data_IF_501929534236
#
_entry.id   IF_501929534236
#
_cell.length_a   1.000
_cell.length_b   1.000
_cell.length_c   1.000
_cell.angle_alpha   90.00
_cell.angle_beta   90.00
_cell.angle_gamma   90.00
#
_symmetry.space_group_name_H-M   'P 1'
#
loop_
_entity.id
_entity.type
_entity.pdbx_description
1 polymer ?
#
# COMPACT_ATOMS: atom_id res chain seq x y z
N UNK A 1 -32.75 64.30 -4.43
CA UNK A 1 -31.60 64.18 -4.80
C UNK A 1 -30.51 63.81 -3.29
N UNK A 2 -30.18 62.86 -3.12
CA UNK A 2 -28.83 61.91 -4.36
C UNK A 2 -29.11 60.55 -3.77
N UNK A 3 -29.67 59.51 -5.30
CA UNK A 3 -28.89 58.12 -5.25
C UNK A 3 -27.87 57.99 -5.80
N UNK A 4 -27.81 57.18 -4.87
CA UNK A 4 -26.20 56.18 -4.82
C UNK A 4 -26.36 54.39 -4.65
N UNK A 5 -27.41 53.79 -6.05
CA UNK A 5 -26.49 52.90 -6.71
C UNK A 5 -26.25 51.81 -5.93
N UNK A 6 -26.87 50.69 -5.81
CA UNK A 6 -26.43 49.68 -5.70
C UNK A 6 -25.88 48.94 -6.78
N UNK A 7 -24.64 49.06 -7.15
CA UNK A 7 -23.52 47.83 -8.03
C UNK A 7 -23.78 46.52 -7.46
N UNK A 8 -24.00 45.74 -8.80
CA UNK A 8 -23.85 43.97 -8.42
C UNK A 8 -22.89 43.80 -8.21
N UNK A 9 -22.91 42.52 -6.91
CA UNK A 9 -22.01 41.62 -6.76
C UNK A 9 -22.82 39.89 -7.52
N UNK A 10 -23.02 40.12 -8.24
CA UNK A 10 -22.96 38.58 -8.88
C UNK A 10 -21.91 38.07 -9.46
N UNK A 11 -21.42 37.65 -7.89
CA UNK A 11 -19.79 36.78 -7.91
C UNK A 11 -20.06 35.06 -8.07
N UNK A 12 -20.40 34.72 -9.39
CA UNK A 12 -20.63 33.29 -9.83
C UNK A 12 -19.50 32.32 -8.99
N UNK A 13 -19.89 31.56 -8.20
CA UNK A 13 -19.38 30.59 -7.52
C UNK A 13 -19.90 29.33 -8.50
N UNK A 14 -19.41 29.09 -9.70
CA UNK A 14 -19.43 28.24 -10.38
C UNK A 14 -18.61 27.03 -10.39
N UNK A 15 -17.86 26.89 -9.06
CA UNK A 15 -16.81 25.81 -8.62
C UNK A 15 -17.57 24.45 -7.74
N UNK A 16 -18.56 24.16 -8.61
CA UNK A 16 -19.49 23.07 -8.86
C UNK A 16 -18.48 21.72 -9.36
N UNK A 17 -17.32 21.35 -8.47
CA UNK A 17 -16.60 20.01 -9.34
C UNK A 17 -17.15 18.98 -8.32
N UNK A 18 -17.83 18.22 -9.63
CA UNK A 18 -18.57 17.09 -8.94
C UNK A 18 -17.83 16.26 -7.74
N UNK A 19 -18.22 16.07 -6.11
CA UNK A 19 -17.32 15.41 -5.40
C UNK A 19 -16.95 14.10 -5.77
N UNK A 20 -17.57 13.63 -6.79
CA UNK A 20 -16.95 12.44 -7.79
C UNK A 20 -15.91 12.44 -8.18
N UNK A 21 -15.44 13.48 -8.75
CA UNK A 21 -14.15 13.92 -9.69
C UNK A 21 -12.95 14.59 -8.86
N UNK A 22 -13.18 14.38 -7.63
CA UNK A 22 -12.15 14.59 -6.68
C UNK A 22 -11.41 13.51 -6.16
N UNK A 23 -10.49 13.53 -6.70
CA UNK A 23 -9.48 12.28 -5.78
C UNK A 23 -8.65 12.34 -4.36
N UNK A 24 -8.98 11.73 -3.38
CA UNK A 24 -8.31 12.23 -2.13
C UNK A 24 -6.99 11.24 -1.65
N UNK A 25 -5.92 12.07 -1.73
CA UNK A 25 -4.61 11.39 -1.38
C UNK A 25 -4.27 11.96 -0.14
N UNK A 26 -3.74 10.63 0.51
CA UNK A 26 -3.18 10.96 1.91
C UNK A 26 -1.93 10.15 1.82
N UNK A 27 -1.11 10.89 2.65
CA UNK A 27 0.17 10.20 2.48
C UNK A 27 0.68 9.87 4.11
N UNK A 28 0.90 8.90 4.48
CA UNK A 28 0.65 8.18 5.87
C UNK A 28 1.70 8.11 6.60
N UNK A 29 1.78 8.59 7.83
CA UNK A 29 3.17 9.48 8.25
C UNK A 29 3.88 8.23 9.64
N UNK A 30 4.86 8.22 9.52
CA UNK A 30 5.41 7.06 10.68
C UNK A 30 4.71 7.12 12.01
N UNK A 31 5.26 6.22 12.98
CA UNK A 31 5.29 5.74 14.20
C UNK A 31 3.52 6.03 14.46
N UNK A 32 2.49 5.84 13.84
CA UNK A 32 1.25 5.63 14.35
C UNK A 32 1.09 4.20 15.13
N UNK A 33 -0.02 4.12 15.86
CA UNK A 33 -0.07 2.81 16.62
C UNK A 33 -1.17 2.03 16.28
N UNK A 34 -2.29 3.11 15.56
CA UNK A 34 -3.42 2.46 15.12
C UNK A 34 -3.71 3.47 13.79
N UNK A 35 -4.92 2.55 12.82
CA UNK A 35 -5.27 3.73 12.18
C UNK A 35 -6.17 4.51 12.40
N UNK A 36 -6.75 5.12 14.06
CA UNK A 36 -7.26 6.19 14.32
C UNK A 36 -6.16 7.31 15.17
N UNK A 37 -5.09 6.91 14.85
CA UNK A 37 -4.43 7.77 15.41
C UNK A 37 -3.69 9.08 14.08
N UNK A 38 -4.45 8.37 12.73
CA UNK A 38 -3.97 9.43 11.64
C UNK A 38 -5.86 10.06 11.58
N UNK A 39 -5.96 11.45 11.13
CA UNK A 39 -6.75 12.17 11.50
C UNK A 39 -7.55 12.11 10.23
N UNK A 40 -7.16 11.71 9.01
CA UNK A 40 -8.20 11.75 7.88
C UNK A 40 -9.22 10.40 8.16
N UNK A 41 -7.83 9.11 8.45
CA UNK A 41 -9.15 7.91 9.07
C UNK A 41 -9.87 8.32 10.16
N UNK A 42 -9.57 9.17 11.29
CA UNK A 42 -9.98 9.50 12.36
C UNK A 42 -11.95 10.14 12.16
N UNK A 43 -11.28 10.93 11.09
CA UNK A 43 -12.61 12.14 10.92
C UNK A 43 -13.44 11.33 10.05
N UNK A 44 -13.20 10.15 9.04
CA UNK A 44 -14.02 9.53 8.18
C UNK A 44 -14.88 9.05 9.12
N UNK A 45 -14.25 8.22 10.44
CA UNK A 45 -14.93 7.23 11.13
C UNK A 45 -16.35 8.34 11.94
N UNK A 46 -15.78 9.80 12.06
CA UNK A 46 -16.78 10.54 13.08
C UNK A 46 -18.06 11.03 11.90
N UNK A 47 -17.57 11.40 10.71
CA UNK A 47 -18.31 12.12 9.88
C UNK A 47 -17.99 11.56 8.30
N UNK A 48 -18.28 10.32 8.08
CA UNK A 48 -18.05 9.63 6.38
C UNK A 48 -18.90 10.66 5.29
N UNK A 49 -19.75 11.23 5.19
CA UNK A 49 -20.78 11.86 4.54
C UNK A 49 -19.79 13.31 4.09
N UNK A 50 -19.12 13.95 5.18
CA UNK A 50 -18.30 15.58 5.18
C UNK A 50 -17.29 14.97 4.62
N UNK A 51 -16.44 14.40 5.53
CA UNK A 51 -15.28 13.56 5.68
C UNK A 51 -14.73 12.20 5.32
N UNK A 52 -15.08 12.07 3.72
CA UNK A 52 -14.46 10.55 3.26
C UNK A 52 -13.64 10.07 3.42
N UNK A 53 -13.67 8.94 3.43
CA UNK A 53 -12.13 8.00 2.91
C UNK A 53 -11.06 8.29 2.20
N UNK A 54 -9.86 8.52 1.73
CA UNK A 54 -9.39 8.78 0.83
C UNK A 54 -9.15 7.61 0.20
N UNK A 55 -8.52 7.79 -1.14
CA UNK A 55 -9.02 7.04 -2.32
C UNK A 55 -7.82 6.09 -2.19
N UNK A 56 -6.84 7.47 -1.91
CA UNK A 56 -5.37 6.51 -2.44
C UNK A 56 -4.37 7.06 -1.38
N UNK A 57 -3.64 5.56 -0.17
CA UNK A 57 -2.68 6.30 0.83
C UNK A 57 -1.03 5.61 0.59
N UNK A 58 -0.95 7.03 0.32
CA UNK A 58 0.91 6.59 0.06
C UNK A 58 1.54 6.64 1.38
N UNK A 59 2.26 5.54 1.54
CA UNK A 59 3.31 5.31 3.06
C UNK A 59 4.65 3.92 2.47
N UNK A 60 5.11 3.54 3.69
CA UNK A 60 6.20 3.31 3.76
C UNK A 60 5.85 1.75 4.30
N UNK A 61 6.43 0.45 4.26
CA UNK A 61 6.47 -0.40 4.82
C UNK A 61 6.92 -0.66 5.94
N UNK A 62 7.69 0.16 6.76
CA UNK A 62 7.76 0.86 8.33
C UNK A 62 6.73 1.42 8.69
N UNK A 63 6.10 2.19 8.43
CA UNK A 63 4.65 2.89 8.40
C UNK A 63 3.83 1.92 9.35
N UNK A 64 3.54 1.67 7.91
CA UNK A 64 1.86 0.25 7.63
C UNK A 64 2.65 -1.12 8.11
N UNK A 65 3.52 -1.37 8.27
CA UNK A 65 4.18 -2.84 8.54
C UNK A 65 3.72 -3.36 10.26
N UNK A 66 3.73 -2.71 10.99
CA UNK A 66 3.08 -2.58 12.48
C UNK A 66 1.83 -2.42 12.56
N UNK A 67 1.44 -2.16 11.92
CA UNK A 67 0.00 -1.60 12.11
C UNK A 67 -1.38 -3.27 11.02
N UNK A 68 -0.68 -3.46 10.37
CA UNK A 68 -0.32 -5.12 9.72
C UNK A 68 -0.38 -6.18 10.89
N UNK A 69 0.46 -6.42 11.94
CA UNK A 69 0.40 -7.21 12.27
C UNK A 69 -0.70 -7.47 13.80
N UNK A 70 -1.06 -6.35 13.61
CA UNK A 70 -2.24 -6.41 14.64
C UNK A 70 -3.57 -6.49 13.85
N UNK A 71 -4.67 -8.05 14.81
CA UNK A 71 -5.84 -8.36 13.72
C UNK A 71 -6.70 -7.43 14.12
N UNK A 72 -6.67 -6.13 15.14
CA UNK A 72 -7.79 -5.29 15.17
C UNK A 72 -7.49 -4.19 14.04
N UNK A 73 -6.71 -4.43 13.58
CA UNK A 73 -6.99 -3.11 11.98
C UNK A 73 -7.10 -3.68 10.93
N UNK A 74 -7.47 -4.75 11.03
CA UNK A 74 -7.91 -5.58 9.25
C UNK A 74 -8.77 -5.08 8.70
N UNK A 75 -9.68 -4.03 9.34
CA UNK A 75 -10.60 -3.32 8.12
C UNK A 75 -9.44 -2.23 7.62
N UNK A 76 -8.58 -1.59 7.83
CA UNK A 76 -7.60 -0.93 6.94
C UNK A 76 -7.56 -1.65 6.00
N UNK A 77 -7.31 -2.95 6.15
CA UNK A 77 -6.73 -3.68 4.50
C UNK A 77 -7.77 -4.27 3.83
N UNK A 78 -9.02 -4.50 4.34
CA UNK A 78 -9.94 -5.33 3.73
C UNK A 78 -10.63 -4.50 2.68
N UNK A 79 -10.66 -3.06 2.63
CA UNK A 79 -11.34 -2.29 1.75
C UNK A 79 -10.60 -1.66 0.86
N UNK A 80 -9.15 -2.17 0.80
CA UNK A 80 -8.37 -2.26 -0.65
C UNK A 80 -7.82 -2.98 -1.15
N UNK A 81 -9.05 -2.50 -2.44
CA UNK A 81 -8.59 -3.29 -3.45
C UNK A 81 -7.23 -3.30 -4.67
N UNK A 82 -6.46 -2.37 -4.25
CA UNK A 82 -4.81 -2.24 -5.36
C UNK A 82 -4.06 -2.04 -3.84
N UNK A 83 -2.89 -3.04 -3.93
CA UNK A 83 -1.53 -2.11 -3.24
C UNK A 83 -0.69 -2.45 -4.41
N UNK A 84 -0.01 -1.07 -4.55
CA UNK A 84 0.76 -1.10 -5.33
C UNK A 84 2.38 -0.84 -4.29
N UNK A 85 3.64 -1.39 -4.59
CA UNK A 85 4.74 -1.77 -4.19
C UNK A 85 5.68 -1.27 -5.32
N UNK A 86 5.92 0.20 -5.12
CA UNK A 86 6.96 0.74 -6.17
C UNK A 86 8.64 0.40 -5.23
N UNK A 87 9.58 0.51 -6.34
CA UNK A 87 10.89 0.28 -6.41
C UNK A 87 10.92 -1.01 -5.46
N UNK A 88 10.40 -2.10 -5.73
CA UNK A 88 10.24 -3.43 -5.22
C UNK A 88 11.49 -3.74 -5.70
N UNK A 89 12.43 -4.28 -6.36
CA UNK A 89 13.85 -3.88 -6.18
C UNK A 89 14.57 -3.51 -5.50
N UNK A 90 14.30 -2.22 -4.59
CA UNK A 90 15.18 -1.94 -3.31
C UNK A 90 14.31 -2.16 -2.17
N UNK A 91 13.07 -1.91 -2.18
CA UNK A 91 12.64 -2.70 -0.71
C UNK A 91 13.16 -4.32 -0.47
N UNK A 92 13.15 -4.96 -1.64
CA UNK A 92 13.15 -6.85 -0.96
C UNK A 92 14.92 -6.51 -1.12
N UNK A 93 16.08 -6.44 -2.06
CA UNK A 93 17.21 -6.47 -1.92
C UNK A 93 17.70 -5.18 -0.39
N UNK A 94 17.69 -4.15 -0.47
CA UNK A 94 17.77 -3.27 0.72
C UNK A 94 17.18 -3.84 2.10
N UNK A 95 16.71 -4.53 2.46
CA UNK A 95 16.37 -4.74 3.61
C UNK A 95 15.25 -4.50 4.17
N UNK A 96 14.42 -4.14 3.20
CA UNK A 96 12.72 -4.17 4.07
C UNK A 96 11.43 -5.18 3.75
N UNK A 97 12.51 -6.25 3.50
CA UNK A 97 11.48 -7.68 3.06
C UNK A 97 10.94 -7.64 3.99
N UNK A 98 11.51 -7.80 5.40
CA UNK A 98 10.85 -8.11 6.68
C UNK A 98 9.41 -7.15 6.82
N UNK A 99 9.63 -5.59 6.68
CA UNK A 99 8.37 -5.15 6.95
C UNK A 99 7.11 -5.00 5.94
N UNK A 100 7.98 -5.34 4.77
CA UNK A 100 6.69 -5.86 3.29
C UNK A 100 6.32 -6.90 3.70
N UNK A 101 6.72 -8.06 3.82
CA UNK A 101 5.81 -9.11 5.12
C UNK A 101 5.02 -9.07 5.75
N UNK A 102 5.16 -8.15 6.51
CA UNK A 102 4.37 -7.57 7.54
C UNK A 102 3.38 -7.47 7.22
N UNK A 103 3.07 -6.20 6.25
CA UNK A 103 2.24 -5.51 5.02
C UNK A 103 1.59 -6.62 4.66
N UNK A 104 2.40 -7.21 3.83
CA UNK A 104 1.30 -8.27 3.10
C UNK A 104 0.72 -9.33 3.72
N UNK A 105 0.83 -9.84 5.12
CA UNK A 105 0.05 -10.59 6.37
C UNK A 105 -1.14 -9.76 6.46
N UNK A 106 -1.10 -8.62 6.87
CA UNK A 106 -1.98 -7.49 6.40
C UNK A 106 -3.31 -7.76 5.47
N UNK A 107 -2.68 -7.88 4.33
CA UNK A 107 -3.62 -8.36 2.79
C UNK A 107 -4.32 -9.68 3.50
N UNK A 108 -3.48 -10.37 3.90
CA UNK A 108 -3.91 -11.68 3.61
C UNK A 108 -4.75 -12.21 4.50
N UNK A 109 -4.31 -11.41 6.05
CA UNK A 109 -5.57 -11.56 7.07
C UNK A 109 -7.15 -11.13 6.77
N UNK A 110 -7.02 -10.37 6.17
CA UNK A 110 -8.11 -9.41 5.19
C UNK A 110 -8.99 -10.67 4.30
N UNK A 111 -7.77 -11.37 3.28
CA UNK A 111 -8.66 -11.96 2.49
C UNK A 111 -9.49 -12.84 3.00
N UNK A 112 -8.47 -13.52 4.27
CA UNK A 112 -9.01 -14.88 4.67
C UNK A 112 -10.10 -14.64 5.21
N UNK A 113 -10.76 -13.32 6.03
CA UNK A 113 -11.57 -13.07 6.85
C UNK A 113 -13.19 -12.53 5.71
N UNK A 114 -12.95 -12.05 4.58
CA UNK A 114 -13.20 -12.30 3.67
C UNK A 114 -14.60 -13.27 3.00
N UNK A 115 -13.52 -14.12 3.26
CA UNK A 115 -13.70 -15.52 2.42
C UNK A 115 -14.38 -16.37 3.54
N UNK A 116 -14.43 -15.80 4.93
CA UNK A 116 -15.32 -16.64 6.26
C UNK A 116 -16.95 -15.63 6.27
N UNK A 117 -16.56 -14.71 5.70
CA UNK A 117 -17.89 -13.63 5.61
C UNK A 117 -19.22 -14.14 4.32
N UNK A 118 -18.30 -14.28 2.87
CA UNK A 118 -18.96 -14.67 2.03
C UNK A 118 -19.72 -16.18 2.41
N UNK A 119 -19.15 -16.81 3.86
CA UNK A 119 -19.11 -18.14 3.80
C UNK A 119 -20.69 -18.82 4.40
N UNK A 120 -21.90 -17.92 4.83
CA UNK A 120 -22.71 -18.28 5.81
C UNK A 120 -23.71 -17.57 6.61
N UNK A 121 -25.13 -17.57 6.26
CA UNK A 121 -25.78 -16.46 6.81
C UNK A 121 -25.99 -16.62 8.06
N UNK A 122 -26.15 -15.02 8.56
CA UNK A 122 -26.85 -14.88 9.67
C UNK A 122 -26.75 -16.32 11.15
N UNK A 123 -25.56 -15.78 12.00
CA UNK A 123 -25.42 -16.80 13.07
C UNK A 123 -24.97 -15.77 13.94
N UNK A 124 -26.00 -15.43 15.19
CA UNK A 124 -25.92 -14.61 16.31
C UNK A 124 -24.94 -15.36 17.01
N UNK A 125 -23.93 -15.08 17.79
CA UNK A 125 -23.37 -15.54 18.83
C UNK A 125 -21.77 -15.44 19.06
N UNK A 126 -21.20 -14.82 20.14
CA UNK A 126 -20.00 -15.18 20.70
C UNK A 126 -18.83 -14.85 20.24
N UNK A 127 -18.04 -13.73 20.91
CA UNK A 127 -16.76 -13.80 20.37
C UNK A 127 -15.90 -14.31 21.23
N UNK A 128 -14.33 -14.58 20.92
CA UNK A 128 -13.69 -15.33 21.37
C UNK A 128 -12.95 -17.28 21.34
N UNK A 129 -12.31 -17.16 20.56
CA UNK A 129 -10.89 -17.75 20.55
C UNK A 129 -10.49 -18.18 19.17
N UNK A 130 -10.06 -16.80 18.52
CA UNK A 130 -9.32 -16.62 17.27
C UNK A 130 -7.24 -16.70 17.66
N UNK A 131 -7.08 -17.26 18.94
CA UNK A 131 -5.49 -17.41 18.91
C UNK A 131 -4.96 -18.67 18.92
N UNK A 132 -5.12 -19.59 19.09
CA UNK A 132 -4.76 -20.73 19.42
C UNK A 132 -4.66 -21.20 17.96
N UNK A 133 -4.63 -21.39 16.83
CA UNK A 133 -5.11 -21.80 15.70
C UNK A 133 -4.03 -21.41 14.29
N UNK A 134 -3.51 -20.25 14.95
CA UNK A 134 -2.68 -19.39 13.79
C UNK A 134 -1.27 -20.09 13.57
N UNK A 135 -1.07 -20.81 14.84
CA UNK A 135 0.00 -22.18 14.30
C UNK A 135 0.38 -23.47 13.09
N UNK A 136 -1.04 -23.63 12.91
CA UNK A 136 -1.06 -24.75 11.94
C UNK A 136 -1.49 -24.32 10.53
N UNK A 137 -1.23 -23.18 9.82
CA UNK A 137 -1.82 -22.75 8.50
C UNK A 137 -0.84 -22.18 7.78
N UNK A 138 0.37 -22.39 7.92
CA UNK A 138 1.41 -22.68 7.60
C UNK A 138 1.52 -24.00 6.00
N UNK A 139 0.97 -24.65 5.95
CA UNK A 139 0.72 -26.31 5.27
C UNK A 139 -0.28 -26.35 4.42
N UNK A 140 -1.14 -25.58 4.01
CA UNK A 140 -2.48 -26.47 3.03
C UNK A 140 -2.78 -25.55 2.14
N UNK A 141 -1.90 -25.73 0.76
CA UNK A 141 -2.50 -25.14 -0.04
C UNK A 141 -4.17 -25.74 -0.85
N UNK A 142 -5.04 -25.17 -1.05
CA UNK A 142 -6.10 -25.48 -1.94
C UNK A 142 -7.28 -25.31 -1.08
N UNK A 143 -7.79 -23.93 -1.27
CA UNK A 143 -9.75 -24.43 -1.53
C UNK A 143 -10.23 -23.03 -2.08
N UNK A 144 -10.92 -23.70 -3.50
CA UNK A 144 -11.27 -22.47 -4.25
C UNK A 144 -12.41 -22.28 -3.38
N UNK A 145 -12.52 -20.72 -2.95
CA UNK A 145 -13.85 -20.46 -2.35
C UNK A 145 -14.20 -19.21 -3.26
N UNK A 146 -15.71 -18.96 -2.95
CA UNK A 146 -16.19 -17.62 -4.04
C UNK A 146 -15.38 -16.81 -4.12
N UNK A 147 -15.97 -15.87 -5.20
CA UNK A 147 -14.83 -14.38 -5.68
C UNK A 147 -14.95 -13.12 -4.78
N UNK A 148 -14.08 -13.82 -3.71
CA UNK A 148 -13.54 -12.57 -2.87
C UNK A 148 -12.27 -11.77 -3.59
N UNK A 149 -13.30 -10.87 -3.69
CA UNK A 149 -12.12 -9.45 -4.14
C UNK A 149 -10.89 -9.71 -3.17
N UNK A 150 -10.15 -10.53 -4.16
CA UNK A 150 -8.71 -10.08 -3.69
C UNK A 150 -8.20 -9.07 -4.11
N UNK A 151 -6.94 -8.45 -3.03
CA UNK A 151 -6.67 -7.16 -3.37
C UNK A 151 -5.28 -7.30 -4.74
N UNK A 152 -5.86 -6.51 -5.56
CA UNK A 152 -4.79 -6.80 -6.54
C UNK A 152 -3.14 -6.20 -6.44
N UNK A 153 -1.80 -6.83 -6.40
CA UNK A 153 -0.74 -7.13 -5.98
C UNK A 153 0.14 -6.24 -7.80
N UNK A 154 0.46 -5.14 -7.42
CA UNK A 154 1.17 -4.26 -8.69
C UNK A 154 2.68 -4.46 -7.90
N UNK A 155 3.71 -4.78 -8.41
CA UNK A 155 4.79 -4.60 -8.01
C UNK A 155 6.05 -3.98 -9.23
N UNK A 156 6.57 -2.82 -8.81
CA UNK A 156 7.29 -2.11 -9.97
C UNK A 156 8.72 -1.82 -9.34
N UNK A 157 9.71 -1.60 -10.32
CA UNK A 157 11.02 -1.87 -10.53
C UNK A 157 11.86 -1.41 -11.28
N UNK A 158 12.83 -1.06 -11.33
CA UNK A 158 13.66 -0.85 -11.88
C UNK A 158 14.24 -1.96 -12.78
N UNK A 159 15.08 -2.56 -11.78
CA UNK A 159 15.51 -3.71 -11.86
C UNK A 159 15.22 -5.14 -11.68
N UNK A 160 15.17 -6.28 -12.05
CA UNK A 160 14.89 -7.68 -11.42
C UNK A 160 16.62 -8.59 -11.43
N UNK A 161 16.81 -8.27 -10.71
CA UNK A 161 17.90 -9.45 -10.64
C UNK A 161 17.42 -10.96 -10.01
N UNK A 162 18.45 -11.64 -11.44
CA UNK A 162 17.61 -13.13 -11.19
C UNK A 162 18.94 -14.27 -10.74
N UNK A 163 19.86 -13.63 -10.06
CA UNK A 163 20.88 -14.63 -9.50
C UNK A 163 20.95 -14.15 -8.22
N UNK A 164 21.43 -15.70 -7.42
CA UNK A 164 20.84 -16.04 -6.13
C UNK A 164 19.98 -16.65 -5.55
N UNK A 165 20.13 -17.04 -4.87
CA UNK A 165 18.73 -17.81 -3.56
C UNK A 165 17.92 -16.49 -2.76
N UNK A 166 18.51 -15.26 -2.98
CA UNK A 166 17.63 -14.17 -2.05
C UNK A 166 17.32 -12.94 -3.19
N UNK A 167 16.91 -13.46 -4.43
CA UNK A 167 17.00 -12.51 -5.84
C UNK A 167 15.49 -12.27 -5.40
N UNK A 168 15.13 -11.11 -5.92
CA UNK A 168 13.81 -10.32 -6.47
C UNK A 168 13.59 -11.60 -7.04
N UNK A 169 13.51 -11.74 -7.95
CA UNK A 169 12.94 -12.79 -8.48
C UNK A 169 12.46 -13.84 -8.21
N UNK A 170 13.66 -14.58 -7.72
CA UNK A 170 13.38 -15.57 -6.74
C UNK A 170 12.41 -15.67 -5.72
N UNK A 171 12.18 -14.23 -4.92
CA UNK A 171 11.21 -13.91 -3.81
C UNK A 171 10.02 -13.87 -4.35
N UNK A 172 9.65 -12.92 -5.46
CA UNK A 172 8.41 -12.85 -6.44
C UNK A 172 7.89 -13.95 -6.92
N UNK A 173 8.30 -15.06 -7.84
CA UNK A 173 8.13 -16.61 -7.90
C UNK A 173 7.63 -17.17 -7.01
N UNK A 174 8.19 -17.57 -6.15
CA UNK A 174 7.59 -18.01 -4.41
C UNK A 174 6.66 -17.78 -4.03
N UNK A 175 6.66 -16.11 -3.87
CA UNK A 175 5.74 -15.92 -3.23
C UNK A 175 4.05 -15.38 -3.90
N UNK A 176 4.13 -15.20 -5.56
CA UNK A 176 3.20 -14.50 -5.96
C UNK A 176 3.45 -15.66 -7.53
N UNK A 177 3.15 -17.00 -6.98
CA UNK A 177 3.45 -18.06 -8.27
C UNK A 177 2.59 -17.56 -9.53
N UNK A 178 0.90 -17.13 -9.13
CA UNK A 178 0.47 -16.67 -10.65
C UNK A 178 0.86 -15.26 -10.72
N UNK A 179 2.07 -14.70 -10.56
CA UNK A 179 2.31 -13.19 -11.16
C UNK A 179 2.17 -13.03 -12.53
N UNK A 180 1.66 -12.15 -13.68
CA UNK A 180 2.44 -11.97 -14.79
C UNK A 180 3.43 -11.01 -14.73
N UNK A 181 4.17 -11.25 -15.84
CA UNK A 181 5.42 -10.63 -15.67
C UNK A 181 5.15 -9.21 -17.30
N UNK A 182 5.39 -8.30 -17.14
CA UNK A 182 5.53 -7.25 -18.37
C UNK A 182 6.81 -6.61 -17.84
N UNK A 183 7.63 -6.82 -18.63
CA UNK A 183 8.78 -6.24 -19.11
C UNK A 183 8.89 -5.28 -19.99
N UNK A 184 9.19 -4.06 -19.87
CA UNK A 184 9.15 -3.23 -20.85
C UNK A 184 10.75 -3.06 -21.54
N UNK A 185 10.68 -2.31 -22.54
CA UNK A 185 12.03 -2.10 -23.32
C UNK A 185 12.68 -0.70 -22.54
N UNK A 186 14.21 -1.43 -21.89
CA UNK A 186 14.48 -0.93 -20.92
C UNK A 186 14.77 -0.96 -19.68
N UNK A 187 14.34 -2.32 -18.95
CA UNK A 187 14.55 -2.85 -18.03
C UNK A 187 15.89 -3.85 -18.09
N UNK A 188 16.95 -3.33 -17.18
CA UNK A 188 17.94 -3.86 -16.47
C UNK A 188 17.98 -5.03 -15.60
N UNK A 189 18.81 -6.24 -16.20
CA UNK A 189 19.14 -7.24 -15.21
C UNK A 189 20.05 -6.76 -14.57
N UNK A 190 20.45 -6.44 -13.56
CA UNK A 190 21.39 -5.94 -12.92
C UNK A 190 22.24 -7.19 -11.96
N UNK A 191 23.06 -8.23 -13.27
CA UNK A 191 23.82 -8.64 -12.47
C UNK A 191 24.83 -8.23 -11.86
N UNK A 192 25.00 -8.58 -10.57
CA UNK A 192 26.14 -7.93 -10.33
C UNK A 192 27.23 -8.91 -10.23
N UNK A 193 27.76 -8.52 -11.32
CA UNK A 193 29.13 -8.59 -11.51
C UNK A 193 29.52 -7.09 -10.80
N UNK A 194 30.36 -7.08 -9.88
CA UNK A 194 30.49 -5.47 -9.35
C UNK A 194 31.05 -5.17 -10.83
N UNK A 195 31.18 -3.26 -10.62
CA UNK A 195 31.10 -2.86 -11.51
C UNK A 195 33.00 -3.12 -12.00
N UNK A 196 32.51 -3.48 -13.57
CA UNK A 196 34.43 -4.04 -13.55
C UNK A 196 35.24 -2.76 -13.66
N UNK A 197 35.06 -1.31 -13.69
CA UNK A 197 35.77 -0.41 -13.49
C UNK A 197 35.33 0.16 -11.78
N UNK A 198 36.08 0.44 -11.36
CA UNK A 198 36.29 1.41 -9.87
C UNK A 198 35.52 2.64 -10.50
N UNK A 199 34.16 2.89 -9.29
CA UNK A 199 33.80 4.38 -9.36
C UNK A 199 34.71 5.60 -9.20
N UNK A 200 35.31 6.47 -10.62
CA UNK A 200 36.12 7.37 -10.05
C UNK A 200 35.33 8.60 -8.89
N UNK A 201 35.34 8.67 -8.13
CA UNK A 201 34.27 9.80 -7.59
C UNK A 201 35.35 11.40 -7.96
N UNK A 202 34.90 11.82 -8.53
CA UNK A 202 35.43 13.47 -9.24
C UNK A 202 35.15 14.17 -8.00
N UNK A 203 35.76 14.71 -7.25
CA UNK A 203 35.52 15.75 -6.13
C UNK A 203 35.63 17.20 -6.88
N UNK A 204 34.68 18.12 -6.85
CA UNK A 204 34.89 19.38 -7.52
C UNK A 204 35.88 20.03 -5.98
N UNK A 205 36.84 20.26 -6.82
CA UNK A 205 37.99 21.43 -5.79
C UNK A 205 37.41 22.68 -5.76
N UNK A 206 36.50 23.23 -4.50
CA UNK A 206 36.73 24.51 -4.60
C UNK A 206 38.19 24.82 -4.22
N UNK A 207 38.24 25.75 -5.68
CA UNK A 207 39.56 26.27 -5.33
C UNK A 207 40.09 27.18 -6.83
N UNK A 208 39.75 29.07 -6.85
CA UNK A 208 39.92 29.47 -8.16
C UNK A 208 39.29 30.59 -8.29
N UNK A 209 38.46 31.40 -7.21
CA UNK A 209 38.59 33.03 -7.56
C UNK A 209 39.32 33.89 -6.33
N UNK A 210 40.26 34.83 -6.54
CA UNK A 210 41.18 35.40 -6.54
C UNK A 210 41.09 36.19 -4.82
#
# INVERSE_FOLDING_TARGET
SSSSSSAAQDEADDDDADDADVVRIAVLPGNLKSPRDFRPFRQCLLDPINDPPPDIVITTPASLGPMALSPKNVDLFADVGTLVVDEADMLLDGGYVRQLDNVLMGFRRADKLAVRMGGDGWGEGGGTKYTEKVQGWVDDFGSEALVVKKTQHVMVGATLPDVGLRSVDAYLRKRFPESVRVTMRGMHNARHYGLREQTVWIKDGEDGRE
#
